data_IF_092277867438
#
_entry.id   IF_092277867438
#
_cell.length_a   1.000
_cell.length_b   1.000
_cell.length_c   1.000
_cell.angle_alpha   90.00
_cell.angle_beta   90.00
_cell.angle_gamma   90.00
#
_symmetry.space_group_name_H-M   'P 1'
#
loop_
_entity.id
_entity.type
_entity.pdbx_description
1 polymer ?
#
# COMPACT_ATOMS: atom_id res chain seq x y z
N UNK A 1 -38.31 33.08 4.93
CA UNK A 1 -37.63 31.94 3.44
C UNK A 1 -37.10 31.18 4.90
N UNK A 2 -37.22 29.98 5.64
CA UNK A 2 -36.75 29.53 6.25
C UNK A 2 -35.26 28.45 5.38
N UNK A 3 -34.00 28.54 5.58
CA UNK A 3 -33.34 27.47 4.30
C UNK A 3 -33.56 26.57 4.31
N UNK A 4 -33.71 25.39 3.84
CA UNK A 4 -34.19 23.81 3.53
C UNK A 4 -32.63 22.97 4.27
N UNK A 5 -33.25 22.19 5.21
CA UNK A 5 -32.37 21.67 6.14
C UNK A 5 -31.62 20.35 5.37
N UNK A 6 -30.61 20.15 5.61
CA UNK A 6 -29.78 19.09 4.07
C UNK A 6 -30.29 17.85 4.92
N UNK A 7 -30.45 16.51 4.40
CA UNK A 7 -31.36 15.89 4.78
C UNK A 7 -29.78 14.83 5.58
N UNK A 8 -30.22 14.67 7.01
CA UNK A 8 -29.13 13.85 7.53
C UNK A 8 -29.34 12.25 6.74
N UNK A 9 -28.21 11.82 5.96
CA UNK A 9 -28.47 10.56 5.79
C UNK A 9 -28.46 9.46 6.89
N UNK A 10 -29.19 8.66 7.07
CA UNK A 10 -28.83 7.61 7.97
C UNK A 10 -27.56 6.93 7.97
N UNK A 11 -26.48 6.58 8.51
CA UNK A 11 -25.57 5.79 8.31
C UNK A 11 -26.23 4.47 7.82
N UNK A 12 -25.41 3.66 6.44
CA UNK A 12 -25.63 2.16 6.41
C UNK A 12 -26.03 1.06 7.85
N UNK A 13 -26.32 0.69 7.91
CA UNK A 13 -26.61 -0.41 8.63
C UNK A 13 -24.87 -1.66 8.43
N UNK A 14 -24.23 -1.28 9.05
CA UNK A 14 -22.53 -1.69 9.20
C UNK A 14 -23.02 -3.63 9.92
N UNK A 15 -24.01 -3.64 10.73
CA UNK A 15 -24.10 -5.04 11.50
C UNK A 15 -23.82 -5.73 10.80
N UNK A 16 -23.75 -6.25 9.69
CA UNK A 16 -23.59 -7.12 8.48
C UNK A 16 -21.82 -7.40 7.98
N UNK A 17 -21.27 -6.77 8.26
CA UNK A 17 -20.12 -6.64 7.69
C UNK A 17 -18.51 -7.22 8.84
N UNK A 18 -18.28 -8.09 8.26
CA UNK A 18 -17.18 -8.44 9.42
C UNK A 18 -15.93 -7.42 9.70
N UNK A 19 -16.05 -7.21 10.74
CA UNK A 19 -14.80 -6.21 11.13
C UNK A 19 -13.36 -6.61 10.59
N UNK A 20 -12.40 -5.57 10.30
CA UNK A 20 -10.86 -6.09 10.05
C UNK A 20 -10.40 -6.60 11.32
N UNK A 21 -10.54 -6.56 12.82
CA UNK A 21 -10.06 -7.08 14.22
C UNK A 21 -10.78 -8.51 13.81
N UNK A 22 -11.57 -8.78 13.18
CA UNK A 22 -12.92 -10.22 13.18
C UNK A 22 -11.88 -11.20 12.12
N UNK A 23 -10.53 -10.87 11.13
CA UNK A 23 -9.97 -11.22 10.39
C UNK A 23 -8.97 -12.36 11.25
N UNK A 24 -9.66 -13.48 11.80
CA UNK A 24 -8.66 -14.03 12.44
C UNK A 24 -7.65 -15.33 11.29
N UNK A 25 -7.39 -16.36 12.18
CA UNK A 25 -6.60 -17.37 11.30
C UNK A 25 -7.38 -18.39 10.91
N UNK A 26 -8.44 -18.70 10.94
CA UNK A 26 -9.33 -19.85 10.80
C UNK A 26 -10.26 -19.43 10.29
N UNK A 27 -10.12 -18.06 9.54
CA UNK A 27 -11.33 -17.69 9.02
C UNK A 27 -11.32 -17.03 7.66
N UNK A 28 -12.26 -17.43 6.62
CA UNK A 28 -11.75 -16.90 5.02
C UNK A 28 -11.34 -16.15 4.48
N UNK A 29 -10.61 -15.94 3.87
CA UNK A 29 -9.20 -14.88 3.86
C UNK A 29 -10.32 -13.25 3.86
N UNK A 30 -9.88 -12.44 3.79
CA UNK A 30 -10.52 -11.44 3.81
C UNK A 30 -9.62 -10.51 2.00
N UNK A 31 -10.42 -10.16 1.28
CA UNK A 31 -10.29 -9.71 -0.11
C UNK A 31 -10.44 -8.42 -0.57
N UNK A 32 -9.26 -7.90 -0.70
CA UNK A 32 -9.25 -6.58 -1.58
C UNK A 32 -9.15 -6.35 -2.83
N UNK A 33 -9.58 -5.79 -3.24
CA UNK A 33 -9.67 -6.03 -4.65
C UNK A 33 -9.11 -4.01 -4.69
N UNK A 34 -8.04 -3.72 -4.94
CA UNK A 34 -6.89 -2.37 -5.16
C UNK A 34 -7.41 -1.62 -6.53
N UNK A 35 -8.24 -0.89 -6.33
CA UNK A 35 -8.38 -0.12 -7.45
C UNK A 35 -7.36 0.79 -7.71
N UNK A 36 -6.31 0.92 -6.77
CA UNK A 36 -5.01 2.13 -6.85
C UNK A 36 -5.29 2.83 -7.87
N UNK A 37 -4.88 3.25 -8.55
CA UNK A 37 -4.97 4.27 -9.96
C UNK A 37 -5.32 4.19 -11.56
N UNK A 38 -5.79 2.15 -11.24
CA UNK A 38 -6.31 2.00 -12.42
C UNK A 38 -7.29 3.08 -13.33
N UNK A 39 -7.91 3.49 -12.52
CA UNK A 39 -9.67 4.89 -12.46
C UNK A 39 -8.58 5.88 -13.74
N UNK A 40 -7.44 5.93 -13.63
CA UNK A 40 -7.21 6.95 -14.43
C UNK A 40 -7.53 8.42 -14.37
N UNK A 41 -7.75 8.43 -13.14
CA UNK A 41 -8.17 9.73 -13.10
C UNK A 41 -9.52 10.04 -12.63
N UNK A 42 -11.10 8.89 -13.19
CA UNK A 42 -12.04 9.36 -13.78
C UNK A 42 -12.74 8.45 -12.56
N UNK A 43 -13.54 9.22 -12.30
CA UNK A 43 -14.32 9.10 -10.91
C UNK A 43 -15.72 7.89 -11.59
N UNK A 44 -15.74 8.24 -12.77
CA UNK A 44 -17.04 6.94 -13.36
C UNK A 44 -16.34 5.69 -13.33
N UNK A 45 -14.70 5.77 -13.37
CA UNK A 45 -14.34 4.70 -13.87
C UNK A 45 -13.89 3.71 -12.73
N UNK A 46 -13.72 4.34 -11.68
CA UNK A 46 -13.28 4.44 -10.36
C UNK A 46 -14.49 3.26 -9.69
N UNK A 47 -16.13 4.23 -9.77
CA UNK A 47 -17.19 3.50 -9.87
C UNK A 47 -17.37 2.52 -10.18
N UNK A 48 -17.24 2.48 -11.90
CA UNK A 48 -17.23 0.92 -12.70
C UNK A 48 -16.68 -0.49 -11.36
N UNK A 49 -15.32 0.14 -10.95
CA UNK A 49 -14.12 -1.21 -10.76
C UNK A 49 -14.85 -1.14 -9.00
N UNK A 50 -15.90 -0.46 -8.39
CA UNK A 50 -15.90 -0.74 -7.49
C UNK A 50 -17.64 -1.70 -7.53
N UNK A 51 -18.37 -1.39 -8.70
CA UNK A 51 -19.10 -2.37 -8.38
C UNK A 51 -19.11 -3.73 -9.28
N UNK A 52 -17.47 -3.89 -10.11
CA UNK A 52 -16.60 -5.22 -10.57
C UNK A 52 -16.54 -5.90 -9.45
N UNK A 53 -15.77 -4.81 -8.19
CA UNK A 53 -15.34 -5.72 -7.08
C UNK A 53 -16.35 -6.43 -5.82
N UNK A 54 -17.65 -5.46 -5.94
CA UNK A 54 -18.86 -6.05 -5.35
C UNK A 54 -19.34 -7.04 -5.84
N UNK A 55 -19.78 -7.06 -7.32
CA UNK A 55 -19.94 -8.48 -8.03
C UNK A 55 -19.29 -9.58 -7.93
N UNK A 56 -17.75 -9.49 -7.31
CA UNK A 56 -16.89 -10.43 -7.41
C UNK A 56 -16.48 -11.24 -6.16
N UNK A 57 -17.61 -10.41 -5.10
CA UNK A 57 -17.36 -11.00 -3.78
C UNK A 57 -16.48 -10.51 -3.32
N UNK A 58 -15.63 -9.39 -3.62
CA UNK A 58 -14.22 -8.70 -2.59
C UNK A 58 -15.07 -8.35 -1.56
N UNK A 59 -14.18 -8.03 -0.12
CA UNK A 59 -14.72 -8.07 1.02
C UNK A 59 -14.70 -6.16 0.98
N UNK A 60 -13.44 -5.62 0.34
CA UNK A 60 -13.00 -4.48 -0.02
C UNK A 60 -13.09 -3.67 -1.00
N UNK A 61 -12.41 -2.61 -1.37
CA UNK A 61 -11.87 -1.67 -2.44
C UNK A 61 -10.88 -1.06 -1.70
N UNK A 62 -9.67 -0.11 -2.02
CA UNK A 62 -8.42 0.21 -1.64
C UNK A 62 -8.22 1.27 -2.76
N UNK A 63 -8.12 2.37 -2.45
CA UNK A 63 -7.91 3.74 -2.82
C UNK A 63 -6.68 4.49 -2.50
N UNK A 64 -5.71 5.26 -3.24
CA UNK A 64 -4.93 6.00 -3.27
C UNK A 64 -4.93 7.58 -2.80
N UNK A 65 -4.79 7.74 -1.78
CA UNK A 65 -3.91 9.70 -1.50
C UNK A 65 -2.97 9.79 -1.38
N UNK A 66 -2.81 10.82 -2.73
CA UNK A 66 -1.49 11.53 -3.17
C UNK A 66 -1.78 12.63 -3.27
N UNK A 67 -0.88 13.52 -2.79
CA UNK A 67 -0.40 15.03 -4.08
C UNK A 67 0.67 14.71 -4.33
N UNK A 68 0.88 14.76 -5.79
CA UNK A 68 2.24 14.18 -6.60
C UNK A 68 3.19 15.11 -6.33
N UNK A 69 2.88 17.21 -5.82
CA UNK A 69 3.91 18.03 -4.80
C UNK A 69 4.05 17.23 -3.03
N UNK A 70 3.52 16.76 -3.08
CA UNK A 70 3.85 16.13 -1.76
C UNK A 70 4.81 14.80 -1.37
N UNK A 71 4.55 14.14 -2.54
CA UNK A 71 4.68 12.45 -2.65
C UNK A 71 6.31 12.71 -3.77
N UNK A 72 6.89 13.94 -4.73
CA UNK A 72 7.65 13.94 -5.20
C UNK A 72 8.33 14.76 -5.30
N UNK A 73 10.05 14.85 -5.08
CA UNK A 73 11.01 15.74 -5.19
C UNK A 73 11.06 15.67 -6.70
N UNK A 74 11.88 17.14 -6.60
CA UNK A 74 12.58 17.07 -7.90
C UNK A 74 13.65 16.02 -8.58
N UNK A 75 14.32 15.51 -7.32
CA UNK A 75 14.99 14.19 -8.06
C UNK A 75 14.38 13.34 -8.48
N UNK A 76 13.10 13.50 -8.31
CA UNK A 76 12.36 11.96 -8.56
C UNK A 76 12.50 11.21 -10.11
N UNK A 77 12.10 10.39 -10.18
CA UNK A 77 12.45 9.64 -11.19
C UNK A 77 11.36 8.44 -11.91
N UNK A 78 11.20 7.81 -13.04
CA UNK A 78 10.30 6.88 -13.13
C UNK A 78 11.13 5.67 -12.62
N UNK A 79 10.04 4.27 -12.02
CA UNK A 79 10.37 3.40 -11.90
C UNK A 79 10.19 2.75 -13.76
N UNK A 80 11.68 2.11 -14.05
CA UNK A 80 11.72 1.26 -15.43
C UNK A 80 10.05 0.49 -15.97
N UNK A 81 9.23 -0.24 -14.99
CA UNK A 81 8.07 0.15 -15.13
C UNK A 81 7.02 0.44 -15.96
N UNK A 82 7.19 1.73 -15.12
CA UNK A 82 6.50 3.10 -15.42
C UNK A 82 6.82 3.84 -16.78
N UNK A 83 7.89 3.67 -17.52
CA UNK A 83 8.71 4.13 -18.33
C UNK A 83 8.19 2.88 -19.58
N UNK A 84 8.29 1.72 -19.27
CA UNK A 84 8.15 0.83 -20.20
C UNK A 84 6.32 0.49 -20.51
N UNK A 85 5.84 1.62 -19.63
CA UNK A 85 4.34 2.12 -19.98
C UNK A 85 3.65 2.69 -20.54
N UNK A 86 5.12 3.93 -20.92
CA UNK A 86 4.73 4.54 -21.98
C UNK A 86 4.58 5.96 -21.34
N UNK A 87 5.21 5.96 -19.78
CA UNK A 87 5.17 7.27 -19.43
C UNK A 87 6.67 8.13 -19.63
N UNK A 88 6.55 9.06 -19.56
CA UNK A 88 7.69 10.15 -20.12
C UNK A 88 8.36 11.21 -18.26
N UNK A 89 7.37 11.59 -17.85
CA UNK A 89 7.37 12.24 -16.63
C UNK A 89 6.66 11.81 -15.65
N UNK A 90 7.11 11.61 -14.23
CA UNK A 90 6.93 10.88 -12.99
C UNK A 90 6.06 11.91 -12.38
N UNK A 91 6.24 13.61 -12.47
CA UNK A 91 5.32 14.42 -12.10
C UNK A 91 4.05 14.35 -12.73
N UNK A 92 3.93 14.56 -14.01
CA UNK A 92 3.00 14.40 -14.99
C UNK A 92 1.80 13.22 -14.91
N UNK A 93 2.38 12.55 -14.83
CA UNK A 93 1.79 10.84 -14.38
C UNK A 93 0.91 10.78 -13.37
N UNK A 94 1.93 11.33 -12.30
CA UNK A 94 0.62 11.17 -10.76
C UNK A 94 -0.33 12.32 -10.71
N UNK A 95 -0.03 13.63 -11.42
CA UNK A 95 -1.25 14.62 -11.18
C UNK A 95 -2.40 13.84 -12.14
N UNK A 96 -2.37 13.35 -12.93
CA UNK A 96 -3.00 12.78 -13.72
C UNK A 96 -4.13 11.96 -13.07
N UNK A 97 -3.74 11.62 -12.42
CA UNK A 97 -4.57 9.86 -11.10
C UNK A 97 -4.65 10.55 -10.00
N UNK A 98 -4.31 12.14 -9.38
CA UNK A 98 -5.07 12.26 -8.29
C UNK A 98 -6.90 12.28 -8.55
N UNK A 99 -6.96 11.81 -7.40
CA UNK A 99 -8.42 12.42 -6.91
C UNK A 99 -8.73 13.37 -5.58
N UNK A 100 -9.45 14.28 -5.38
CA UNK A 100 -10.27 14.64 -4.42
C UNK A 100 -10.56 13.94 -3.56
N UNK A 101 -10.90 14.87 -2.30
CA UNK A 101 -11.52 14.58 -0.98
C UNK A 101 -13.05 14.06 -1.65
N UNK A 102 -13.34 15.01 -2.38
CA UNK A 102 -15.00 15.29 -2.71
C UNK A 102 -15.29 14.16 -3.99
N UNK A 103 -13.99 14.07 -4.90
CA UNK A 103 -14.74 12.64 -5.94
C UNK A 103 -14.14 11.23 -4.90
N UNK A 104 -13.58 11.07 -4.00
CA UNK A 104 -13.21 9.83 -3.60
C UNK A 104 -14.34 9.46 -2.00
N UNK A 105 -15.66 10.39 -2.17
CA UNK A 105 -16.52 10.72 -1.43
C UNK A 105 -17.46 9.76 -2.22
N UNK A 106 -17.81 10.14 -3.13
CA UNK A 106 -18.61 9.38 -4.31
C UNK A 106 -18.34 7.92 -4.13
N UNK A 107 -16.96 7.56 -4.17
CA UNK A 107 -16.26 5.78 -4.30
C UNK A 107 -16.60 5.64 -3.28
N UNK A 108 -16.35 5.97 -2.16
CA UNK A 108 -16.78 5.75 -0.96
C UNK A 108 -18.25 5.35 -0.57
N UNK A 109 -18.98 6.40 -0.80
CA UNK A 109 -20.37 6.27 -0.57
C UNK A 109 -21.09 4.96 -1.20
N UNK A 110 -19.95 5.26 -2.21
CA UNK A 110 -20.79 3.47 -3.85
C UNK A 110 -20.53 1.98 -2.86
N UNK A 111 -18.90 2.31 -2.34
CA UNK A 111 -18.26 0.84 -1.62
C UNK A 111 -19.74 0.26 -0.57
N UNK A 112 -19.43 1.53 0.39
CA UNK A 112 -20.21 1.53 1.58
C UNK A 112 -21.91 0.97 1.02
N UNK A 113 -22.28 1.65 0.01
CA UNK A 113 -23.65 0.71 -0.41
C UNK A 113 -23.98 0.02 -1.06
N UNK A 114 -22.84 -1.05 -1.62
CA UNK A 114 -22.63 -2.63 -1.55
C UNK A 114 -22.50 -3.18 -0.29
N UNK A 115 -21.50 -2.92 0.60
CA UNK A 115 -20.82 -3.40 1.99
C UNK A 115 -20.24 -3.50 2.08
N UNK A 116 -19.00 -3.42 1.12
CA UNK A 116 -17.46 -3.13 0.71
C UNK A 116 -17.02 -2.48 2.09
N UNK A 117 -15.92 -2.68 2.60
CA UNK A 117 -15.11 -1.81 2.97
C UNK A 117 -14.36 -0.87 2.17
N UNK A 118 -14.38 0.66 2.60
CA UNK A 118 -13.22 1.52 2.13
C UNK A 118 -11.93 1.60 2.63
N UNK A 119 -10.98 1.43 2.02
CA UNK A 119 -9.57 1.33 2.41
C UNK A 119 -8.95 2.32 2.21
N UNK A 120 -7.84 2.80 2.39
CA UNK A 120 -6.51 3.97 1.39
C UNK A 120 -5.52 4.08 2.20
N UNK A 121 -4.98 4.00 1.04
CA UNK A 121 -3.18 4.26 1.08
C UNK A 121 -2.68 5.50 1.23
N UNK A 122 -2.17 6.18 2.30
CA UNK A 122 -2.19 7.43 2.44
C UNK A 122 -0.38 7.48 1.76
N UNK A 123 -0.09 8.42 0.96
CA UNK A 123 1.37 8.91 1.12
C UNK A 123 2.14 9.86 1.52
N UNK A 124 1.38 10.61 2.64
CA UNK A 124 2.02 11.59 2.96
C UNK A 124 1.68 12.10 4.64
N UNK A 125 1.88 12.33 5.59
CA UNK A 125 2.06 12.46 7.07
C UNK A 125 0.82 13.56 6.97
N UNK A 126 0.81 14.54 6.06
CA UNK A 126 0.28 15.66 6.17
C UNK A 126 -1.30 15.59 5.20
N UNK A 127 -1.12 14.59 4.91
CA UNK A 127 -2.52 13.92 3.85
C UNK A 127 -3.44 12.66 5.06
N UNK A 128 -2.82 12.46 6.25
CA UNK A 128 -3.60 11.52 7.29
C UNK A 128 -4.54 12.14 7.98
N UNK A 129 -4.70 13.48 8.36
CA UNK A 129 -5.43 14.33 8.65
C UNK A 129 -6.98 15.01 7.48
N UNK A 130 -6.32 14.78 6.41
CA UNK A 130 -7.33 14.80 5.36
C UNK A 130 -8.21 13.68 4.59
N UNK A 131 -8.25 12.68 4.98
CA UNK A 131 -7.89 11.32 5.03
C UNK A 131 -9.36 10.92 6.05
N UNK A 132 -9.35 11.46 6.94
CA UNK A 132 -10.17 11.55 8.31
C UNK A 132 -11.46 12.68 7.89
N UNK A 133 -11.59 13.03 6.99
CA UNK A 133 -12.87 13.74 5.98
C UNK A 133 -14.18 12.66 5.61
N UNK A 134 -13.34 11.73 5.27
CA UNK A 134 -13.80 10.10 5.40
C UNK A 134 -14.21 9.14 5.91
N UNK A 135 -15.62 7.91 5.81
CA UNK A 135 -15.65 7.61 6.78
C UNK A 135 -14.52 5.70 6.42
N UNK A 136 -13.43 6.07 5.94
CA UNK A 136 -12.35 4.67 6.16
C UNK A 136 -12.64 4.19 7.09
N UNK A 137 -12.59 2.57 6.49
CA UNK A 137 -13.12 1.58 7.87
C UNK A 137 -10.91 1.20 7.92
N UNK A 138 -10.14 1.60 7.44
CA UNK A 138 -8.79 0.84 7.63
C UNK A 138 -7.60 1.48 6.65
N UNK A 139 -6.62 2.22 7.16
CA UNK A 139 -5.39 2.50 6.37
C UNK A 139 -4.79 1.40 6.03
N UNK A 140 -3.84 1.80 4.53
CA UNK A 140 -2.77 0.64 4.24
C UNK A 140 -1.81 1.58 4.45
N UNK A 141 -0.35 1.24 4.50
CA UNK A 141 0.96 1.83 3.88
C UNK A 141 1.23 1.01 2.70
N UNK A 142 1.97 1.78 1.51
CA UNK A 142 2.53 1.14 0.65
C UNK A 142 4.27 0.44 1.13
N UNK A 143 4.47 -0.21 0.47
CA UNK A 143 5.62 -0.91 0.65
C UNK A 143 6.77 -0.42 0.33
N UNK A 144 7.28 0.95 -0.15
CA UNK A 144 8.39 1.86 0.43
C UNK A 144 8.09 2.74 1.33
N UNK A 145 7.17 2.67 2.12
CA UNK A 145 6.96 3.70 3.01
C UNK A 145 7.10 3.13 4.37
N UNK A 146 7.19 1.42 4.85
CA UNK A 146 7.46 0.93 5.75
C UNK A 146 9.18 1.37 6.44
N UNK A 147 9.81 2.18 5.89
CA UNK A 147 10.78 2.64 6.62
C UNK A 147 10.08 4.52 6.64
N UNK A 148 8.93 4.91 7.26
CA UNK A 148 8.18 6.04 7.30
C UNK A 148 7.82 6.02 8.55
N UNK A 149 8.65 5.97 9.63
CA UNK A 149 8.04 5.77 11.04
C UNK A 149 6.99 7.31 10.98
N UNK A 150 7.19 8.59 10.69
CA UNK A 150 6.46 9.41 10.70
C UNK A 150 4.63 9.26 10.08
N UNK A 151 5.06 8.61 9.47
CA UNK A 151 3.88 8.28 8.75
C UNK A 151 2.98 7.25 8.90
N UNK A 152 3.73 5.79 9.08
CA UNK A 152 3.08 5.00 9.92
C UNK A 152 2.37 5.06 11.77
N UNK A 153 3.43 5.81 12.46
CA UNK A 153 2.90 6.60 13.88
C UNK A 153 1.69 7.15 13.72
N UNK A 154 1.44 8.06 12.48
CA UNK A 154 0.14 9.20 12.02
C UNK A 154 -0.87 8.17 11.85
N UNK A 155 -1.18 7.46 10.87
CA UNK A 155 -1.89 6.36 10.54
C UNK A 155 -2.39 5.99 11.63
N UNK A 156 -1.29 4.57 12.19
CA UNK A 156 -1.50 4.16 13.55
C UNK A 156 -2.09 5.21 14.79
N UNK A 157 -2.00 6.10 15.09
CA UNK A 157 -2.51 7.01 15.57
C UNK A 157 -4.23 7.40 15.83
N UNK A 158 -4.91 7.10 14.25
CA UNK A 158 -6.19 7.27 13.75
C UNK A 158 -6.87 6.20 14.70
N UNK A 159 -6.58 5.55 15.25
CA UNK A 159 -6.97 4.52 16.15
C UNK A 159 -8.00 3.36 15.20
N UNK A 160 -7.32 3.67 14.06
CA UNK A 160 -8.28 2.70 12.74
C UNK A 160 -7.28 1.42 12.59
N UNK A 161 -7.85 0.49 12.00
CA UNK A 161 -6.41 -0.72 11.54
C UNK A 161 -5.80 -0.37 10.91
N UNK A 162 -4.59 -0.66 10.58
CA UNK A 162 -3.18 -0.57 9.84
C UNK A 162 -2.97 -1.98 8.96
N UNK A 163 -2.48 -1.84 7.82
CA UNK A 163 -2.24 -2.94 6.95
C UNK A 163 -1.00 -2.54 6.55
N UNK A 164 0.32 -2.87 6.87
CA UNK A 164 1.54 -2.50 6.23
C UNK A 164 1.89 -3.54 5.12
N UNK A 165 2.39 -2.63 3.68
CA UNK A 165 2.71 -3.80 3.16
C UNK A 165 4.80 -3.88 3.25
N UNK A 166 5.01 -4.94 2.55
CA UNK A 166 6.41 -5.43 3.32
C UNK A 166 7.23 -5.62 1.45
N UNK A 167 6.74 -4.96 0.53
CA UNK A 167 7.70 -5.17 -1.02
C UNK A 167 8.76 -4.50 -0.80
N UNK A 168 9.89 -5.30 -1.55
CA UNK A 168 11.20 -4.63 -1.07
C UNK A 168 11.84 -3.92 -0.19
N UNK A 169 11.33 -4.84 0.71
CA UNK A 169 12.19 -4.91 2.66
C UNK A 169 12.87 -6.00 2.90
N UNK A 170 14.07 -5.81 3.67
CA UNK A 170 14.19 -6.58 4.40
C UNK A 170 13.92 -6.91 5.62
N UNK A 171 13.89 -8.28 6.36
CA UNK A 171 13.20 -8.50 7.39
C UNK A 171 13.34 -7.44 8.82
N UNK A 172 14.80 -7.35 8.76
CA UNK A 172 15.04 -6.37 9.93
C UNK A 172 14.57 -5.10 9.60
N UNK A 173 14.13 -4.39 8.51
CA UNK A 173 12.77 -3.68 8.07
C UNK A 173 11.19 -3.58 8.61
N UNK A 174 11.20 -5.08 8.57
CA UNK A 174 9.43 -5.31 9.04
C UNK A 174 9.95 -5.43 10.55
N UNK A 175 10.65 -5.64 10.86
CA UNK A 175 11.00 -6.04 12.66
C UNK A 175 11.08 -4.70 13.05
N UNK A 176 11.67 -3.68 12.43
CA UNK A 176 11.55 -2.44 12.97
C UNK A 176 10.53 -1.75 12.93
N UNK A 177 9.76 -2.04 12.01
CA UNK A 177 8.37 -1.15 11.40
C UNK A 177 7.13 -1.78 12.79
N UNK A 178 7.36 -3.37 12.89
CA UNK A 178 6.18 -3.69 13.81
C UNK A 178 6.69 -3.32 15.07
N UNK A 179 7.53 -2.99 15.99
CA UNK A 179 8.64 -2.49 17.08
C UNK A 179 8.02 -0.85 16.92
N UNK A 180 8.08 -0.19 16.45
CA UNK A 180 6.79 0.73 16.49
C UNK A 180 5.52 1.12 16.37
N UNK A 181 4.80 0.03 15.77
CA UNK A 181 3.61 -0.05 15.64
C UNK A 181 2.61 -0.72 16.98
N UNK A 182 3.66 -1.78 17.09
CA UNK A 182 2.80 -3.23 18.14
C UNK A 182 2.42 -1.79 19.30
N UNK A 183 3.07 -0.99 20.45
CA UNK A 183 2.51 -0.25 20.98
C UNK A 183 1.32 0.31 21.16
N UNK A 184 1.00 0.51 19.84
CA UNK A 184 -0.33 1.48 19.31
C UNK A 184 -1.12 0.88 18.48
N UNK A 185 -1.25 0.11 18.01
CA UNK A 185 -1.88 -0.83 17.05
C UNK A 185 -2.08 -2.44 17.11
N UNK A 186 -1.11 -3.06 18.22
CA UNK A 186 -0.85 -4.38 17.80
C UNK A 186 -2.27 -5.17 17.74
N UNK A 187 -3.67 -5.12 18.12
CA UNK A 187 -5.04 -5.45 17.79
C UNK A 187 -5.46 -5.44 16.81
N UNK A 188 -4.66 -4.55 15.85
CA UNK A 188 -5.15 -4.28 14.46
C UNK A 188 -4.38 -4.01 13.66
N UNK A 189 -3.15 -4.65 13.82
CA UNK A 189 -1.82 -4.48 12.63
C UNK A 189 -2.03 -6.10 12.06
N UNK A 190 -2.32 -5.45 10.39
CA UNK A 190 -1.88 -6.54 9.47
C UNK A 190 -0.57 -6.24 8.51
N UNK A 191 0.06 -7.32 8.13
CA UNK A 191 1.15 -6.91 7.70
C UNK A 191 1.17 -8.26 6.15
N UNK A 192 1.49 -7.49 5.28
CA UNK A 192 1.14 -8.38 3.70
C UNK A 192 2.68 -8.67 3.14
N UNK A 193 3.13 -9.84 3.22
CA UNK A 193 4.19 -10.08 2.49
C UNK A 193 3.40 -9.89 0.77
N UNK A 194 4.72 -9.30 0.07
CA UNK A 194 4.61 -8.36 -1.34
C UNK A 194 5.96 -8.65 -1.81
N UNK A 195 5.94 -8.74 -3.33
CA UNK A 195 7.05 -8.83 -4.32
C UNK A 195 6.45 -7.39 -4.79
N UNK A 196 7.17 -6.46 -5.06
CA UNK A 196 7.35 -4.75 -5.46
C UNK A 196 7.82 -5.25 -6.86
N UNK A 197 7.10 -5.78 -7.82
CA UNK A 197 7.80 -5.69 -9.12
C UNK A 197 6.03 -5.76 -10.05
N UNK A 198 5.98 -5.31 -11.07
CA UNK A 198 4.77 -4.79 -11.84
C UNK A 198 4.94 -5.53 -13.27
N UNK A 199 4.57 -6.03 -14.15
CA UNK A 199 3.74 -7.19 -12.84
C UNK A 199 5.05 -8.65 -12.15
N UNK A 200 4.73 -8.62 -11.39
CA UNK A 200 5.89 -10.06 -10.55
C UNK A 200 5.91 -10.91 -11.69
N UNK A 201 6.91 -11.22 -12.12
CA UNK A 201 7.48 -12.55 -12.57
C UNK A 201 7.18 -13.88 -11.95
N UNK A 202 6.15 -14.89 -12.44
CA UNK A 202 5.52 -16.08 -11.71
C UNK A 202 7.18 -16.70 -10.23
N UNK A 203 7.78 -17.03 -10.89
CA UNK A 203 9.10 -17.40 -10.28
C UNK A 203 9.45 -16.59 -9.36
N UNK A 204 9.65 -15.49 -9.45
CA UNK A 204 9.85 -14.22 -7.94
C UNK A 204 8.26 -14.23 -7.42
N UNK A 205 7.30 -14.77 -7.06
CA UNK A 205 6.08 -14.62 -6.31
C UNK A 205 6.79 -14.69 -4.75
N UNK A 206 7.89 -15.92 -4.32
CA UNK A 206 8.29 -15.52 -3.43
C UNK A 206 7.54 -16.26 -2.45
N UNK A 207 6.79 -16.93 -2.28
CA UNK A 207 4.88 -16.86 -1.32
C UNK A 207 5.46 -17.66 -0.21
N UNK A 208 6.75 -18.53 0.17
CA UNK A 208 7.01 -18.82 1.43
C UNK A 208 7.73 -18.04 2.54
N UNK A 209 8.05 -16.85 1.78
CA UNK A 209 7.98 -15.56 3.03
C UNK A 209 6.92 -15.21 3.88
N UNK A 210 5.78 -15.58 3.58
CA UNK A 210 4.24 -15.97 4.14
C UNK A 210 4.65 -16.68 5.40
N UNK A 211 5.06 -17.83 5.56
CA UNK A 211 5.44 -18.93 6.77
C UNK A 211 6.54 -18.22 7.36
N UNK A 212 7.28 -17.51 7.24
CA UNK A 212 7.92 -16.68 7.89
C UNK A 212 8.16 -15.40 8.91
N UNK A 213 6.51 -14.68 8.14
CA UNK A 213 5.81 -13.54 8.78
C UNK A 213 5.03 -14.42 9.81
N UNK A 214 3.90 -15.71 9.30
CA UNK A 214 3.34 -16.55 10.59
C UNK A 214 3.99 -16.50 11.87
N UNK A 215 5.41 -17.03 11.64
CA UNK A 215 6.36 -17.31 12.57
C UNK A 215 6.81 -16.04 13.45
N UNK A 216 7.52 -15.30 12.68
CA UNK A 216 8.11 -14.13 13.24
C UNK A 216 7.04 -12.95 14.19
N UNK A 217 5.59 -13.10 13.59
CA UNK A 217 4.59 -12.18 13.55
C UNK A 217 3.54 -12.76 14.53
N UNK A 218 3.64 -13.57 15.01
CA UNK A 218 2.39 -14.51 15.33
C UNK A 218 1.06 -13.41 15.96
N UNK A 219 1.35 -12.28 16.32
CA UNK A 219 0.16 -11.32 16.76
C UNK A 219 -0.58 -10.27 15.63
N UNK A 220 0.41 -11.10 14.46
CA UNK A 220 -0.12 -9.90 13.53
C UNK A 220 -1.30 -10.58 12.25
N UNK A 221 -1.81 -10.03 12.24
CA UNK A 221 -2.59 -10.64 10.93
C UNK A 221 -1.74 -10.41 9.72
N UNK A 222 -1.31 -12.46 9.14
CA UNK A 222 -0.73 -11.76 7.74
C UNK A 222 -1.10 -12.32 6.61
N UNK A 223 -0.89 -11.70 5.77
CA UNK A 223 -1.67 -11.78 4.52
C UNK A 223 -0.42 -11.26 3.03
N UNK A 224 -1.05 -11.49 2.26
CA UNK A 224 0.60 -11.29 0.68
C UNK A 224 -0.84 -9.91 -0.01
N UNK A 225 0.23 -9.10 -0.58
CA UNK A 225 -0.31 -7.93 -1.69
C UNK A 225 0.42 -8.82 -2.86
N UNK A 226 -0.67 -9.04 -4.15
CA UNK A 226 -0.20 -9.61 -5.19
C UNK A 226 -0.07 -8.78 -6.01
N UNK A 227 1.05 -8.58 -7.06
CA UNK A 227 1.21 -8.18 -8.57
C UNK A 227 1.71 -9.06 -9.73
N UNK A 228 1.18 -10.57 -9.13
CA UNK A 228 1.01 -11.73 -10.22
C UNK A 228 0.16 -11.43 -11.02
N UNK A 229 0.03 -11.59 -12.84
CA UNK A 229 -0.86 -12.40 -13.29
C UNK A 229 -2.00 -12.88 -13.37
N UNK A 230 -1.56 -13.86 -12.35
CA UNK A 230 -2.15 -15.24 -12.29
C UNK A 230 -3.70 -14.98 -10.80
N UNK A 231 -4.64 -16.29 -11.02
CA UNK A 231 -5.31 -16.15 -10.57
C UNK A 231 -6.14 -16.75 -9.33
N UNK A 232 -4.86 -17.87 -9.01
CA UNK A 232 -4.59 -19.13 -8.02
C UNK A 232 -3.40 -18.59 -7.02
N UNK A 233 -2.86 -17.40 -7.39
CA UNK A 233 -1.69 -17.49 -6.21
C UNK A 233 -2.68 -17.01 -4.90
N UNK A 234 -3.50 -16.24 -4.87
CA UNK A 234 -4.18 -15.37 -3.24
C UNK A 234 -4.64 -17.24 -2.85
N UNK A 235 -4.85 -18.13 -3.44
CA UNK A 235 -5.54 -19.06 -2.99
C UNK A 235 -3.67 -19.97 -2.49
N UNK A 236 -3.10 -19.99 -3.38
CA UNK A 236 -1.79 -20.52 -2.65
C UNK A 236 -0.92 -19.85 -1.44
N UNK A 237 -1.47 -18.96 -1.62
CA UNK A 237 -0.70 -17.78 -0.29
C UNK A 237 -1.86 -17.64 0.99
N UNK A 238 -3.10 -18.16 0.48
CA UNK A 238 -3.75 -18.38 2.10
C UNK A 238 -3.69 -20.18 2.48
N UNK A 239 -3.23 -20.72 1.72
CA UNK A 239 -2.89 -22.27 2.36
C UNK A 239 -1.48 -22.42 3.28
N UNK A 240 -0.94 -21.18 2.77
CA UNK A 240 0.49 -21.23 3.60
C UNK A 240 0.70 -20.09 4.76
N UNK A 241 -1.04 -19.80 4.64
CA UNK A 241 -1.13 -18.87 5.86
C UNK A 241 -1.55 -17.43 5.96
N UNK A 242 -1.86 -16.99 4.71
CA UNK A 242 -2.02 -15.28 4.72
C UNK A 242 -3.90 -15.60 5.29
N UNK A 243 -4.37 -14.34 5.31
CA UNK A 243 -5.70 -13.92 5.60
C UNK A 243 -6.06 -13.20 5.30
N UNK A 244 -5.37 -12.26 4.39
CA UNK A 244 -5.88 -10.44 3.74
C UNK A 244 -5.28 -11.11 2.74
N UNK A 245 -5.78 -10.55 1.69
CA UNK A 245 -5.09 -10.72 0.04
C UNK A 245 -5.52 -9.69 -0.30
N UNK A 246 -4.82 -9.03 -1.27
CA UNK A 246 -4.34 -8.19 -2.02
C UNK A 246 -4.58 -7.96 -2.95
N UNK A 247 -5.06 -7.55 -4.23
CA UNK A 247 -4.68 -7.76 -6.21
C UNK A 247 -5.54 -6.73 -6.41
N UNK A 248 -4.72 -6.25 -7.55
CA UNK A 248 -4.94 -4.98 -8.44
C UNK A 248 -6.50 -5.50 -9.34
N UNK A 249 -7.17 -4.72 -9.58
CA UNK A 249 -8.60 -4.82 -10.35
C UNK A 249 -8.08 -3.41 -11.33
N UNK A 250 -8.62 -3.91 -12.55
CA UNK A 250 -8.33 -3.02 -14.22
C UNK A 250 -10.01 -2.94 -15.08
N UNK A 251 -10.24 -2.27 -15.25
CA UNK A 251 -11.36 -2.52 -16.09
C UNK A 251 -10.95 -3.12 -17.83
N UNK A 252 -9.70 -2.95 -17.93
CA UNK A 252 -8.61 -3.63 -18.81
C UNK A 252 -7.32 -3.47 -18.94
N UNK A 253 -6.54 -4.71 -18.92
CA UNK A 253 -5.01 -4.69 -18.86
C UNK A 253 -4.16 -4.69 -20.14
N UNK A 254 -4.84 -4.56 -21.03
CA UNK A 254 -4.38 -3.60 -22.38
C UNK A 254 -4.55 -2.06 -22.30
N UNK A 255 -4.81 -1.50 -21.34
CA UNK A 255 -5.16 -0.10 -20.68
C UNK A 255 -3.93 0.65 -20.69
N UNK A 256 -3.41 1.17 -21.14
CA UNK A 256 -2.11 2.72 -20.61
C UNK A 256 -2.25 2.77 -19.25
N UNK A 257 -1.18 2.74 -18.38
CA UNK A 257 -1.36 3.10 -17.07
C UNK A 257 -0.03 1.99 -16.45
N UNK A 258 0.21 2.57 -15.49
CA UNK A 258 1.68 1.71 -14.60
C UNK A 258 1.20 0.63 -14.21
N UNK A 259 -0.31 0.26 -13.54
CA UNK A 259 0.00 -1.22 -12.71
C UNK A 259 -1.62 -1.38 -13.74
N UNK A 260 -2.11 -1.51 -14.80
CA UNK A 260 -3.15 -2.39 -15.63
C UNK A 260 -2.68 -3.76 -15.87
N UNK A 261 -1.17 -3.83 -16.26
CA UNK A 261 -0.64 -5.20 -16.96
C UNK A 261 -0.68 -5.68 -15.51
N UNK A 262 -0.17 -5.72 -14.56
CA UNK A 262 -0.18 -5.87 -13.21
C UNK A 262 -1.76 -6.79 -12.78
N UNK A 263 -2.84 -5.98 -12.83
CA UNK A 263 -4.19 -6.09 -12.57
C UNK A 263 -4.86 -7.19 -13.15
N UNK A 264 -5.51 -7.92 -12.24
CA UNK A 264 -7.10 -8.57 -13.29
C UNK A 264 -8.11 -7.53 -13.05
N UNK A 265 -8.51 -8.41 -14.36
CA UNK A 265 -9.98 -7.95 -15.14
C UNK A 265 -11.08 -8.56 -14.64
N UNK A 266 -11.90 -7.97 -14.66
CA UNK A 266 -13.55 -7.91 -13.70
C UNK A 266 -13.56 -10.05 -13.49
N UNK A 267 -13.64 -10.25 -14.97
CA UNK A 267 -13.82 -11.91 -15.07
C UNK A 267 -12.73 -12.53 -14.51
N UNK A 268 -11.55 -12.19 -14.47
CA UNK A 268 -10.26 -12.96 -13.61
C UNK A 268 -10.11 -12.53 -12.13
N UNK A 269 -10.96 -11.34 -11.79
CA UNK A 269 -10.79 -10.98 -10.26
C UNK A 269 -11.88 -11.59 -9.81
N UNK A 270 -13.00 -11.93 -9.97
CA UNK A 270 -13.73 -12.99 -9.92
C UNK A 270 -13.83 -14.75 -9.33
N UNK A 271 -12.81 -14.42 -10.73
CA UNK A 271 -12.30 -16.15 -10.84
C UNK A 271 -11.43 -16.22 -9.78
N UNK A 272 -10.49 -15.46 -9.34
CA UNK A 272 -9.50 -15.29 -8.65
C UNK A 272 -10.24 -15.44 -6.85
N UNK A 273 -11.33 -14.98 -6.74
CA UNK A 273 -12.22 -14.97 -5.52
C UNK A 273 -12.45 -16.41 -5.33
N UNK A 274 -13.15 -17.12 -6.56
CA UNK A 274 -13.67 -18.14 -6.52
C UNK A 274 -12.52 -19.13 -6.35
N UNK A 275 -11.23 -19.43 -6.82
CA UNK A 275 -10.41 -20.19 -6.78
C UNK A 275 -9.44 -20.14 -5.58
N UNK A 276 -9.37 -18.79 -5.13
CA UNK A 276 -9.10 -19.10 -3.25
C UNK A 276 -10.08 -19.38 -2.31
N UNK A 277 -11.21 -19.49 -2.56
CA UNK A 277 -12.29 -20.14 -2.00
C UNK A 277 -11.69 -21.56 -1.79
N UNK A 278 -12.39 -22.19 -3.38
CA UNK A 278 -11.88 -23.42 -3.63
C UNK A 278 -10.67 -23.94 -2.80
N UNK A 279 -9.60 -23.67 -3.44
CA UNK A 279 -8.61 -24.03 -2.74
C UNK A 279 -8.07 -23.77 -1.18
N UNK A 280 -8.60 -23.30 -0.40
CA UNK A 280 -8.57 -23.52 0.77
C UNK A 280 -9.77 -24.67 1.57
N UNK A 281 -10.96 -24.74 0.66
CA UNK A 281 -11.70 -25.98 1.30
C UNK A 281 -10.88 -27.04 0.83
N UNK A 282 -10.14 -27.05 -0.19
CA UNK A 282 -9.36 -28.30 -0.52
C UNK A 282 -8.43 -28.51 0.70
N UNK A 283 -7.47 -27.81 1.03
CA UNK A 283 -6.46 -27.71 1.64
C UNK A 283 -6.81 -28.01 3.11
N UNK A 284 -8.30 -27.39 3.51
CA UNK A 284 -8.47 -27.97 4.74
C UNK A 284 -9.26 -29.85 4.84
N UNK A 285 -9.46 -30.29 3.40
CA UNK A 285 -9.87 -31.56 3.61
C UNK A 285 -8.47 -32.37 3.70
N UNK A 286 -7.51 -31.91 4.04
CA UNK A 286 -6.12 -32.42 4.19
C UNK A 286 -5.28 -33.01 2.93
N UNK A 287 -5.60 -32.01 1.53
CA UNK A 287 -4.96 -32.12 0.57
C UNK A 287 -4.32 -30.92 0.21
N UNK A 288 -2.89 -30.82 0.70
CA UNK A 288 -2.12 -30.09 0.79
C UNK A 288 -1.38 -29.90 -0.60
N UNK A 289 -1.15 -28.94 -0.99
CA UNK A 289 -0.21 -28.54 -2.42
C UNK A 289 0.77 -29.42 -2.34
N UNK A 290 0.82 -30.36 -3.57
CA UNK A 290 2.23 -31.18 -3.24
C UNK A 290 3.85 -30.28 -2.98
N UNK A 291 4.14 -30.65 -2.21
CA UNK A 291 5.28 -29.82 -1.84
C UNK A 291 6.57 -30.56 -3.13
N UNK A 292 7.05 -30.00 -3.67
CA UNK A 292 8.36 -29.24 -3.88
C UNK A 292 8.69 -28.71 -5.40
N UNK A 293 7.95 -28.64 -6.25
CA UNK A 293 8.14 -27.87 -7.34
C UNK A 293 7.38 -26.70 -8.15
N UNK A 294 6.60 -26.02 -7.22
CA UNK A 294 5.91 -24.77 -7.79
C UNK A 294 7.07 -23.57 -7.35
N UNK A 295 7.61 -23.22 -8.76
CA UNK A 295 8.60 -22.40 -8.26
C UNK A 295 8.55 -20.84 -7.43
N UNK A 296 7.29 -20.60 -7.62
CA UNK A 296 6.16 -19.02 -6.65
C UNK A 296 6.59 -19.63 -5.71
N UNK A 297 6.62 -20.57 -4.93
CA UNK A 297 6.82 -20.79 -3.73
C UNK A 297 8.21 -20.10 -3.29
N UNK A 298 9.70 -20.10 -3.80
CA UNK A 298 10.48 -19.55 -3.80
C UNK A 298 10.90 -20.07 -2.41
N UNK A 299 11.83 -19.25 -1.47
CA UNK A 299 12.65 -19.55 -0.27
C UNK A 299 11.88 -19.02 0.95
N UNK A 300 11.93 -19.78 1.94
CA UNK A 300 11.65 -19.48 3.22
C UNK A 300 12.36 -18.15 3.89
N UNK A 301 12.16 -17.27 3.40
CA UNK A 301 13.22 -16.03 3.87
C UNK A 301 12.12 -14.75 2.86
N UNK A 302 12.33 -13.28 4.18
CA UNK A 302 11.97 -12.08 3.39
C UNK A 302 13.59 -11.59 3.32
N UNK A 303 13.48 -11.39 1.64
CA UNK A 303 15.05 -10.79 1.14
C UNK A 303 14.33 -9.74 0.21
N UNK A 304 15.07 -8.82 -0.53
CA UNK A 304 14.63 -8.13 -1.44
C UNK A 304 15.53 -8.61 -2.62
N UNK A 305 14.44 -9.11 -3.87
CA UNK A 305 14.81 -9.69 -5.50
C UNK A 305 15.36 -8.85 -5.87
N UNK A 306 15.93 -9.38 -6.53
CA UNK A 306 16.52 -8.40 -7.99
C UNK A 306 15.61 -7.76 -8.77
N UNK A 307 14.36 -8.12 -9.12
CA UNK A 307 13.40 -7.85 -9.71
C UNK A 307 13.02 -5.90 -8.87
N UNK A 308 12.88 -6.37 -7.59
CA UNK A 308 12.92 -5.29 -6.67
C UNK A 308 13.69 -4.21 -6.24
N UNK A 309 14.53 -4.01 -7.07
CA UNK A 309 15.83 -3.06 -6.55
C UNK A 309 15.47 -1.79 -7.33
N UNK A 310 15.25 -1.61 -8.51
CA UNK A 310 14.50 -0.45 -9.29
C UNK A 310 13.40 0.00 -8.88
N UNK A 311 12.05 -0.97 -8.27
CA UNK A 311 11.44 0.11 -7.43
C UNK A 311 11.76 0.60 -6.43
N UNK A 312 12.34 -0.05 -5.53
CA UNK A 312 13.00 0.05 -4.25
C UNK A 312 13.57 1.63 -3.98
N UNK A 313 14.18 1.43 -5.15
CA UNK A 313 15.49 2.98 -5.29
C UNK A 313 14.45 4.30 -5.56
N UNK A 314 13.77 4.33 -6.55
CA UNK A 314 12.97 5.51 -6.83
C UNK A 314 11.60 5.33 -6.11
N UNK A 315 10.82 4.02 -5.03
CA UNK A 315 9.59 4.70 -5.02
C UNK A 315 9.99 5.09 -3.09
N UNK A 316 11.07 4.52 -2.99
CA UNK A 316 11.48 5.11 -1.36
C UNK A 316 11.56 6.47 -1.16
N UNK A 317 11.22 6.71 0.33
CA UNK A 317 10.79 8.14 0.50
C UNK A 317 12.58 8.61 1.22
N UNK A 318 13.08 9.79 1.31
CA UNK A 318 14.24 10.39 2.44
C UNK A 318 13.52 11.55 2.73
N UNK A 319 14.56 12.34 3.80
CA UNK A 319 14.31 13.55 4.15
C UNK A 319 15.08 14.43 3.25
N UNK A 320 14.18 15.42 2.96
CA UNK A 320 13.96 16.27 1.73
C UNK A 320 13.90 17.98 2.72
N UNK A 321 14.09 18.49 1.88
CA UNK A 321 14.91 20.00 2.39
C UNK A 321 13.36 20.61 1.99
N UNK A 322 12.51 21.49 2.81
CA UNK A 322 11.85 22.58 2.25
C UNK A 322 11.93 23.88 1.69
N UNK A 323 13.37 24.29 2.03
CA UNK A 323 14.02 25.25 1.29
C UNK A 323 15.74 25.53 1.73
N UNK A 324 16.08 26.18 0.48
CA UNK A 324 17.69 26.30 0.80
C UNK A 324 18.07 26.61 1.93
N UNK A 325 19.28 25.93 1.92
CA UNK A 325 19.76 25.22 3.22
C UNK A 325 21.18 25.64 3.36
N UNK A 326 21.92 26.96 3.57
CA UNK A 326 22.84 27.26 3.52
C UNK A 326 23.83 26.40 4.63
N UNK A 327 25.79 26.53 3.94
CA UNK A 327 26.49 25.91 5.12
C UNK A 327 26.22 26.21 6.34
N UNK A 328 26.58 25.36 7.29
CA UNK A 328 26.47 25.27 8.82
C UNK A 328 25.66 25.92 9.23
N UNK A 329 24.27 25.51 8.61
CA UNK A 329 22.71 26.09 9.16
C UNK A 329 22.75 24.93 10.07
N UNK A 330 21.83 25.20 10.92
CA UNK A 330 21.49 23.72 12.05
C UNK A 330 20.00 23.74 11.35
N UNK A 331 19.89 22.40 11.37
CA UNK A 331 18.65 21.73 11.04
C UNK A 331 17.80 21.75 11.91
N UNK A 332 16.37 22.24 11.65
CA UNK A 332 15.25 22.41 12.31
C UNK A 332 14.17 21.36 11.94
N UNK A 333 13.02 20.87 12.57
CA UNK A 333 12.08 20.10 11.99
C UNK A 333 11.57 20.85 10.70
N UNK A 334 11.18 21.99 10.42
CA UNK A 334 10.45 22.80 9.41
C UNK A 334 11.30 22.77 8.13
N UNK A 335 12.85 22.53 8.34
CA UNK A 335 13.64 22.59 7.51
C UNK A 335 13.41 20.82 6.22
N UNK A 336 12.65 20.22 7.50
CA UNK A 336 12.31 19.08 6.75
C UNK A 336 11.28 18.65 6.56
N UNK A 337 10.84 17.67 5.14
CA UNK A 337 9.84 17.47 4.92
C UNK A 337 10.37 15.68 4.58
N UNK A 338 9.19 14.55 3.54
CA UNK A 338 9.74 13.07 3.10
C UNK A 338 9.20 12.99 1.78
N UNK A 339 9.93 13.16 1.17
CA UNK A 339 9.27 12.65 -0.59
C UNK A 339 10.42 11.29 -1.26
N UNK A 340 9.69 11.00 -2.31
CA UNK A 340 10.72 10.21 -3.22
C UNK A 340 12.03 10.84 -3.85
N UNK A 341 13.10 10.44 -4.20
CA UNK A 341 13.46 9.29 -4.11
C UNK A 341 13.74 8.82 -2.88
N UNK A 342 14.16 7.74 -2.40
CA UNK A 342 14.35 6.60 -1.46
C UNK A 342 16.01 7.20 -1.31
N UNK A 343 16.84 8.28 -2.00
CA UNK A 343 18.58 8.09 -1.91
C UNK A 343 19.13 9.21 -0.64
N UNK A 344 18.86 9.57 0.10
CA UNK A 344 18.87 10.56 1.13
C UNK A 344 18.46 9.55 2.17
N UNK A 345 18.72 10.14 3.61
CA UNK A 345 18.51 9.82 5.40
C UNK A 345 16.87 9.15 5.03
N UNK A 346 17.26 8.32 5.39
CA UNK A 346 15.67 7.80 6.12
C UNK A 346 14.86 8.32 6.64
N UNK A 347 13.62 8.52 6.51
CA UNK A 347 12.84 8.73 7.36
C UNK A 347 12.44 8.79 9.01
N UNK A 348 12.49 7.31 8.71
CA UNK A 348 12.60 7.06 10.80
C UNK A 348 13.80 7.78 11.26
N UNK A 349 15.04 8.58 10.84
CA UNK A 349 15.87 9.11 11.60
C UNK A 349 15.70 10.69 11.44
N UNK A 350 14.61 11.00 11.41
CA UNK A 350 14.36 12.68 11.31
C UNK A 350 14.73 13.05 12.50
N UNK A 351 14.78 12.67 13.52
CA UNK A 351 15.05 12.75 15.04
C UNK A 351 16.57 13.25 15.05
N UNK A 352 17.43 11.83 14.48
CA UNK A 352 18.43 11.96 14.75
C UNK A 352 19.76 13.68 13.92
N UNK A 353 18.89 13.97 12.86
CA UNK A 353 19.40 15.29 12.25
C UNK A 353 19.20 16.61 12.63
N UNK A 354 17.76 16.71 13.48
CA UNK A 354 17.67 17.81 14.30
C UNK A 354 18.42 18.17 14.66
N UNK A 355 19.13 19.67 15.05
CA UNK A 355 20.13 19.98 15.83
C UNK A 355 21.60 19.85 15.08
N UNK A 356 21.70 19.05 14.04
CA UNK A 356 23.33 18.94 13.11
C UNK A 356 23.08 20.03 11.92
N UNK A 357 24.12 19.65 11.84
CA UNK A 357 24.89 21.03 11.08
C UNK A 357 25.02 20.85 9.38
N UNK A 358 24.72 21.41 8.64
CA UNK A 358 25.19 21.43 7.10
C UNK A 358 26.40 21.25 6.98
N UNK A 359 26.96 20.96 6.20
CA UNK A 359 28.76 20.82 6.04
C UNK A 359 28.53 21.43 4.47
N UNK A 360 27.61 21.72 3.58
CA UNK A 360 27.38 22.29 2.77
C UNK A 360 25.80 23.20 1.87
N UNK A 361 26.13 23.80 1.21
CA UNK A 361 24.48 24.31 0.95
C UNK A 361 23.61 22.48 0.55
N UNK A 362 22.42 23.28 0.75
CA UNK A 362 21.29 22.11 0.57
C UNK A 362 20.39 22.68 -0.38
N UNK A 363 20.04 22.52 -1.51
CA UNK A 363 19.16 23.27 -2.24
C UNK A 363 17.23 22.77 -1.85
N UNK A 364 16.33 23.85 -1.84
CA UNK A 364 15.30 23.24 -1.32
C UNK A 364 14.75 22.23 -2.66
N UNK A 365 13.68 21.56 -2.01
CA UNK A 365 13.04 20.29 -2.39
C UNK A 365 14.51 19.00 -3.19
N UNK A 366 15.62 18.99 -2.45
CA UNK A 366 16.64 18.31 -2.35
C UNK A 366 16.50 17.10 -1.48
N UNK A 367 16.73 15.82 -1.47
CA UNK A 367 17.31 15.10 -0.44
C UNK A 367 18.26 15.38 0.05
N UNK A 368 18.11 15.48 1.59
CA UNK A 368 19.44 15.41 2.35
C UNK A 368 20.32 14.40 2.50
N UNK A 369 21.87 14.08 2.13
CA UNK A 369 22.04 12.88 2.11
C UNK A 369 23.33 12.84 3.85
N UNK A 370 23.71 11.78 4.06
CA UNK A 370 24.46 11.82 5.19
C UNK A 370 25.69 12.58 5.01
N UNK A 371 26.39 12.60 3.87
CA UNK A 371 27.18 13.40 3.37
C UNK A 371 26.86 14.82 3.83
N UNK A 372 26.08 15.39 3.44
CA UNK A 372 25.75 17.10 4.07
C UNK A 372 25.74 17.06 5.16
N UNK A 373 25.73 16.34 6.34
CA UNK A 373 25.75 16.70 7.80
C UNK A 373 26.78 16.31 8.73
N UNK A 374 27.34 17.11 9.62
CA UNK A 374 27.84 17.19 10.69
C UNK A 374 26.90 17.02 11.41
N UNK A 375 27.17 15.90 12.48
CA UNK A 375 26.84 15.70 13.81
C UNK A 375 27.50 16.87 15.14
#
# INVERSE_FOLDING_TARGET
>A
MPHPSVPTSSAPDTSTRRKFTDIARDEPPYIIAEIGVNHDGSVERALELVDAAHHAGADAIKLQLFETDRLMSKASRLASYQAGAGEADPFSMLRRLELSIEEMHLIVERAHAHGLHAIVTVFSVELVPVAEQLPWDAYKSASPDIINRPLLEAMAGTGKPLIVSTGASTLEEVVRAVDWLLPVCADRLGLLQCVSSYPTPREHSALRAIEVFTHEFPTCTIGYSDHTPEIDTGGIATILGARVLEKHLTYDRCAKGPDHAASLNPEQFASYVRTTTELMQTAEQGSQPGENDDERLGRRVKTILECEHDVRAVSRQSLVATRDLPAGHVITRDDLTIKRPGTGIEPWRINEIIGSRTTQPVSSDMPILPADISL
#
